data_IF_469734924164
#
_entry.id   IF_469734924164
#
_cell.length_a   1.000
_cell.length_b   1.000
_cell.length_c   1.000
_cell.angle_alpha   90.00
_cell.angle_beta   90.00
_cell.angle_gamma   90.00
#
_symmetry.space_group_name_H-M   'P 1'
#
loop_
_entity.id
_entity.type
_entity.pdbx_description
1 polymer ?
#
# COMPACT_ATOMS: atom_id res chain seq x y z
N UNK A 1 17.77 -12.03 6.89
CA UNK A 1 17.03 -10.62 6.84
C UNK A 1 18.30 -9.78 6.84
N UNK A 2 18.73 -8.96 5.86
CA UNK A 2 20.04 -8.44 5.63
C UNK A 2 19.48 -6.52 6.07
N UNK A 3 20.69 -6.07 7.07
CA UNK A 3 20.71 -5.27 7.69
C UNK A 3 21.60 -4.09 7.34
N UNK A 4 21.31 -2.66 7.24
CA UNK A 4 22.23 -1.67 6.58
C UNK A 4 21.93 -0.61 7.71
N UNK A 5 23.47 0.24 7.86
CA UNK A 5 23.02 1.57 8.70
C UNK A 5 23.75 2.52 7.89
N UNK A 6 22.67 3.50 7.38
CA UNK A 6 23.12 4.35 6.21
C UNK A 6 24.39 5.44 6.86
N UNK A 7 25.87 4.82 6.63
CA UNK A 7 27.09 6.26 6.71
C UNK A 7 26.55 7.50 6.31
N UNK A 8 26.55 7.41 5.09
CA UNK A 8 26.84 8.86 4.12
C UNK A 8 25.81 9.00 2.45
N UNK A 9 24.78 10.36 2.36
CA UNK A 9 24.16 10.51 1.36
C UNK A 9 25.07 11.24 0.36
N UNK A 10 25.17 10.51 -0.90
CA UNK A 10 26.35 10.74 -1.62
C UNK A 10 25.20 10.78 -3.12
N UNK A 11 24.93 12.14 -3.49
CA UNK A 11 23.75 12.98 -4.56
C UNK A 11 22.45 11.69 -3.90
N UNK A 12 21.51 11.64 -5.26
CA UNK A 12 20.90 10.09 -5.03
C UNK A 12 21.09 9.05 -4.07
N UNK A 13 22.53 8.34 -4.14
CA UNK A 13 22.73 7.23 -3.61
C UNK A 13 23.18 7.47 -1.96
N UNK A 14 23.32 6.38 -1.28
CA UNK A 14 23.09 6.28 0.29
C UNK A 14 24.28 5.47 0.19
N UNK A 15 25.56 5.46 1.15
CA UNK A 15 26.31 4.48 0.97
C UNK A 15 26.46 3.65 2.86
N UNK A 16 25.98 2.96 2.79
CA UNK A 16 25.29 1.80 4.14
C UNK A 16 26.54 0.84 4.46
N UNK A 17 26.24 0.60 5.71
CA UNK A 17 27.09 -0.86 6.25
C UNK A 17 26.56 -1.58 6.48
N UNK A 18 26.91 -2.88 6.01
CA UNK A 18 25.98 -3.92 6.26
C UNK A 18 26.12 -4.48 8.21
N UNK A 19 25.18 -4.59 8.56
CA UNK A 19 25.67 -5.05 10.20
C UNK A 19 24.65 -6.33 10.36
N UNK A 20 24.41 -6.60 9.78
CA UNK A 20 23.55 -8.11 9.66
C UNK A 20 23.59 -8.57 8.28
N UNK A 21 24.79 -9.66 8.12
CA UNK A 21 24.66 -10.11 6.38
C UNK A 21 24.06 -11.07 6.15
N UNK A 22 23.91 -10.93 5.05
CA UNK A 22 22.65 -12.79 3.90
C UNK A 22 23.05 -12.38 3.31
N UNK A 23 21.90 -13.13 2.25
CA UNK A 23 21.82 -13.54 0.60
C UNK A 23 20.52 -12.04 0.69
N UNK A 24 21.29 -11.60 -0.37
CA UNK A 24 20.34 -10.44 -0.83
C UNK A 24 19.45 -10.59 -2.74
N UNK A 25 18.91 -11.11 -2.80
CA UNK A 25 17.90 -11.69 -4.17
C UNK A 25 17.67 -10.26 -5.11
N UNK A 26 17.46 -10.16 -6.58
CA UNK A 26 16.47 -9.09 -6.84
C UNK A 26 15.45 -9.14 -6.01
N UNK A 27 14.73 -7.59 -6.61
CA UNK A 27 13.66 -7.07 -6.00
C UNK A 27 12.63 -7.33 -4.71
N UNK A 28 13.60 -7.41 -3.62
CA UNK A 28 13.46 -7.35 -2.24
C UNK A 28 12.86 -6.39 -1.89
N UNK A 29 12.10 -6.34 -0.79
CA UNK A 29 11.62 -5.44 -0.09
C UNK A 29 12.24 -4.93 0.94
N UNK A 30 12.46 -3.37 1.25
CA UNK A 30 12.94 -2.34 1.39
C UNK A 30 12.03 -1.54 2.94
N UNK A 31 12.71 -1.74 3.80
CA UNK A 31 12.17 -0.90 5.20
C UNK A 31 13.27 0.00 5.54
N UNK A 32 12.71 1.27 5.82
CA UNK A 32 13.62 2.41 6.76
C UNK A 32 13.04 2.71 7.74
N UNK A 33 14.20 2.70 8.71
CA UNK A 33 14.51 3.00 10.43
C UNK A 33 15.04 4.21 10.63
N UNK A 34 14.45 4.79 11.42
CA UNK A 34 15.12 6.13 11.75
C UNK A 34 15.29 6.22 13.28
N UNK A 35 15.63 6.42 14.36
CA UNK A 35 15.77 6.35 15.68
C UNK A 35 14.88 5.64 16.36
N UNK A 36 15.43 4.18 16.34
CA UNK A 36 14.05 3.63 16.43
C UNK A 36 12.96 3.39 15.88
N UNK A 37 12.26 4.14 14.90
CA UNK A 37 10.94 4.13 14.54
C UNK A 37 11.42 3.86 13.04
N UNK A 38 10.29 3.53 12.57
CA UNK A 38 9.93 3.07 11.18
C UNK A 38 9.84 4.58 10.55
N UNK A 39 10.74 4.64 9.16
CA UNK A 39 10.34 6.37 8.81
C UNK A 39 8.87 6.16 7.94
N UNK A 40 7.90 6.93 8.24
CA UNK A 40 6.78 7.36 7.65
C UNK A 40 6.91 7.62 6.26
N UNK A 41 7.41 9.11 6.58
CA UNK A 41 7.33 9.83 5.68
C UNK A 41 7.70 9.91 4.32
N UNK A 42 8.36 8.56 3.70
CA UNK A 42 8.99 8.74 2.44
C UNK A 42 7.75 7.58 2.24
N UNK A 43 6.65 6.70 2.76
CA UNK A 43 5.42 6.16 2.28
C UNK A 43 4.26 7.05 2.29
N UNK A 44 4.22 8.03 3.38
CA UNK A 44 3.01 9.17 3.11
C UNK A 44 2.84 9.50 1.96
N UNK A 45 4.05 9.75 1.79
CA UNK A 45 3.60 10.83 0.02
C UNK A 45 3.22 9.79 -1.12
N UNK A 46 3.35 8.91 -0.64
CA UNK A 46 2.63 7.84 -2.14
C UNK A 46 1.40 7.41 -2.03
N UNK A 47 0.23 7.76 -2.91
CA UNK A 47 -1.14 7.42 -2.84
C UNK A 47 -1.22 6.04 -2.84
N UNK A 48 -2.80 5.61 -2.08
CA UNK A 48 -3.16 4.22 -1.96
C UNK A 48 -3.15 3.48 -2.76
N UNK A 49 -3.54 4.45 -4.04
CA UNK A 49 -3.49 3.78 -5.30
C UNK A 49 -2.98 4.39 -6.23
N UNK A 50 -1.42 3.18 -6.95
CA UNK A 50 -0.71 4.26 -8.12
C UNK A 50 -1.21 4.10 -9.30
N UNK A 51 -0.89 4.76 -9.98
CA UNK A 51 -0.96 4.83 -11.60
C UNK A 51 -1.01 3.14 -12.16
N UNK A 52 -0.16 2.55 -11.89
CA UNK A 52 -0.40 1.00 -12.36
C UNK A 52 -1.43 0.23 -11.59
N UNK A 53 -1.95 0.13 -10.35
CA UNK A 53 -2.55 -0.05 -9.76
C UNK A 53 -4.13 -0.11 -10.41
N UNK A 54 -4.23 1.43 -10.77
CA UNK A 54 -5.21 1.38 -11.55
C UNK A 54 -5.79 0.81 -12.65
N UNK A 55 -4.78 0.41 -13.12
CA UNK A 55 -4.32 -0.85 -14.85
C UNK A 55 -4.81 -1.94 -14.45
N UNK A 56 -4.46 -2.71 -12.74
CA UNK A 56 -5.00 -3.85 -12.45
C UNK A 56 -6.61 -3.77 -12.17
N UNK A 57 -6.88 -2.85 -11.62
CA UNK A 57 -8.40 -2.68 -11.17
C UNK A 57 -8.62 -2.53 -12.46
N UNK A 58 -8.68 -2.27 -13.27
CA UNK A 58 -9.60 -1.91 -14.53
C UNK A 58 -9.48 -3.55 -15.80
N UNK A 59 -8.36 -4.30 -15.33
CA UNK A 59 -8.49 -5.52 -15.74
C UNK A 59 -9.37 -6.71 -14.86
N UNK A 60 -8.78 -6.60 -13.53
CA UNK A 60 -9.50 -7.27 -12.92
C UNK A 60 -11.05 -7.12 -12.46
N UNK A 61 -11.64 -6.17 -12.99
CA UNK A 61 -13.11 -5.55 -13.57
C UNK A 61 -13.45 -6.15 -14.21
N UNK A 62 -12.55 -5.98 -15.90
CA UNK A 62 -12.93 -7.06 -17.01
C UNK A 62 -12.97 -8.51 -16.89
N UNK A 63 -12.15 -9.20 -16.27
CA UNK A 63 -12.06 -10.54 -15.82
C UNK A 63 -13.27 -11.19 -15.00
N UNK A 64 -13.89 -9.81 -14.23
CA UNK A 64 -15.28 -10.20 -13.02
C UNK A 64 -14.39 -11.04 -12.10
N UNK A 65 -13.63 -10.25 -11.29
CA UNK A 65 -13.17 -10.78 -9.93
C UNK A 65 -14.14 -11.00 -8.79
N UNK A 66 -13.78 -11.80 -7.93
CA UNK A 66 -14.72 -11.81 -6.62
C UNK A 66 -14.41 -10.24 -5.77
N UNK A 67 -13.24 -10.33 -5.99
CA UNK A 67 -12.50 -9.16 -4.64
C UNK A 67 -11.50 -8.51 -5.41
N UNK A 68 -10.88 -7.33 -4.77
CA UNK A 68 -9.85 -6.78 -4.93
C UNK A 68 -9.22 -6.24 -3.55
N UNK A 69 -8.04 -6.79 -2.99
CA UNK A 69 -7.33 -6.66 -2.19
C UNK A 69 -6.56 -5.18 -1.81
N UNK A 70 -7.03 -3.78 -1.14
CA UNK A 70 -5.58 -2.70 -1.65
C UNK A 70 -4.24 -3.20 -0.52
N UNK A 71 -3.44 -2.99 -1.32
CA UNK A 71 -2.28 -2.77 -0.05
C UNK A 71 -2.08 -1.69 0.77
N UNK A 72 -1.70 -1.08 1.59
CA UNK A 72 -1.29 -0.15 2.63
C UNK A 72 -2.00 1.02 2.75
N UNK A 73 -3.11 0.47 3.04
CA UNK A 73 -4.75 1.59 3.39
C UNK A 73 -4.30 2.85 4.38
N UNK A 74 -3.97 3.97 4.17
CA UNK A 74 -4.19 4.84 5.10
C UNK A 74 -5.49 5.51 5.98
N UNK A 75 -6.64 5.65 4.90
CA UNK A 75 -7.42 6.33 4.72
C UNK A 75 -8.72 5.56 4.13
N UNK A 76 -10.26 6.29 4.68
CA UNK A 76 -11.37 5.58 3.67
C UNK A 76 -11.43 6.37 2.60
N UNK A 77 -11.25 7.19 1.85
CA UNK A 77 -11.23 8.51 1.15
C UNK A 77 -11.06 6.95 -0.38
N UNK A 78 -9.82 6.66 -0.07
CA UNK A 78 -8.77 5.55 -1.47
C UNK A 78 -10.17 4.45 -0.73
N UNK A 79 -10.45 3.87 -0.16
CA UNK A 79 -11.79 2.89 -0.69
C UNK A 79 -13.31 3.31 -1.50
N UNK A 80 -13.44 4.57 -0.64
CA UNK A 80 -14.47 4.88 -1.29
C UNK A 80 -14.40 5.28 -2.84
N UNK A 81 -13.14 6.09 -2.91
CA UNK A 81 -13.00 6.26 -4.46
C UNK A 81 -12.74 5.13 -5.35
N UNK A 82 -12.12 3.55 -4.79
CA UNK A 82 -12.55 2.62 -5.97
C UNK A 82 -13.60 2.17 -5.88
N UNK A 83 -14.76 2.43 -5.04
CA UNK A 83 -16.20 1.52 -5.07
C UNK A 83 -16.37 2.47 -6.17
N UNK A 84 -16.37 3.19 -5.86
CA UNK A 84 -17.30 4.44 -6.83
C UNK A 84 -16.57 3.97 -8.66
N UNK A 85 -15.42 4.29 -8.44
CA UNK A 85 -14.45 4.04 -10.17
C UNK A 85 -15.07 2.33 -10.67
N UNK A 86 -15.32 1.52 -9.74
CA UNK A 86 -15.26 -0.11 -10.06
C UNK A 86 -17.18 0.65 -10.50
N UNK A 87 -17.79 0.77 -9.43
CA UNK A 87 -19.56 1.23 -9.77
C UNK A 87 -19.67 1.99 -11.57
N UNK A 88 -18.91 3.08 -11.97
CA UNK A 88 -18.78 3.66 -12.72
C UNK A 88 -18.62 2.80 -13.95
N UNK A 89 -17.81 1.57 -13.85
CA UNK A 89 -17.12 0.44 -15.29
C UNK A 89 -18.00 -0.45 -15.24
N UNK A 90 -18.69 -1.17 -14.38
CA UNK A 90 -19.73 -2.15 -13.85
C UNK A 90 -20.91 -2.12 -12.83
N UNK A 91 -22.05 -1.60 -13.48
CA UNK A 91 -23.15 -1.38 -12.98
C UNK A 91 -23.53 -2.52 -11.48
N UNK A 92 -23.12 -3.59 -12.32
CA UNK A 92 -23.75 -4.68 -11.36
C UNK A 92 -22.45 -5.52 -11.05
N UNK A 93 -21.43 -4.65 -10.61
CA UNK A 93 -19.80 -5.46 -10.29
C UNK A 93 -20.45 -5.78 -8.64
N UNK A 94 -20.03 -6.94 -7.99
CA UNK A 94 -20.17 -7.58 -6.92
C UNK A 94 -18.97 -7.68 -6.45
N UNK A 95 -17.89 -7.16 -6.77
CA UNK A 95 -16.86 -7.00 -6.55
C UNK A 95 -16.51 -6.54 -5.28
N UNK A 96 -15.99 -7.26 -4.28
CA UNK A 96 -15.87 -7.14 -3.02
C UNK A 96 -14.36 -6.31 -2.76
N UNK A 97 -14.21 -5.10 -1.96
CA UNK A 97 -13.04 -4.73 -1.96
C UNK A 97 -12.94 -4.59 -0.51
N UNK A 98 -11.32 -5.17 -0.47
CA UNK A 98 -10.57 -5.53 1.01
C UNK A 98 -9.12 -4.84 1.43
N UNK A 99 -10.00 -4.18 2.25
CA UNK A 99 -8.75 -3.54 3.00
C UNK A 99 -7.55 -4.02 3.90
N UNK A 100 -6.30 -3.72 3.30
CA UNK A 100 -5.11 -4.81 3.91
C UNK A 100 -4.73 -3.48 5.18
N UNK A 101 -4.20 -3.98 5.90
CA UNK A 101 -4.11 -3.13 7.27
C UNK A 101 -2.38 -3.41 7.50
N UNK A 102 -1.82 -2.63 7.19
CA UNK A 102 -0.26 -3.02 6.90
C UNK A 102 0.65 -1.74 7.57
N UNK A 103 0.16 -0.41 7.96
CA UNK A 103 0.67 0.87 8.33
C UNK A 103 -0.14 1.07 9.99
N UNK A 104 0.77 1.79 10.15
CA UNK A 104 0.38 2.26 11.81
C UNK A 104 -0.31 3.37 11.53
N UNK A 105 -0.81 4.39 10.38
CA UNK A 105 -1.30 5.05 9.98
C UNK A 105 -2.86 4.42 9.40
N UNK A 106 -2.55 3.22 8.99
CA UNK A 106 -4.35 2.40 8.66
C UNK A 106 -4.69 2.11 10.31
N UNK A 107 -3.83 1.87 11.36
CA UNK A 107 -4.21 1.23 12.94
C UNK A 107 -4.64 2.80 13.44
N UNK A 108 -4.25 3.66 13.39
CA UNK A 108 -4.63 5.27 13.68
C UNK A 108 -6.15 5.58 13.31
N UNK A 109 -6.46 5.16 11.69
CA UNK A 109 -7.48 4.75 11.06
C UNK A 109 -8.66 3.74 10.96
N UNK A 110 -8.24 3.14 11.52
CA UNK A 110 -8.40 1.14 11.89
C UNK A 110 -10.51 1.72 11.99
N UNK A 111 -11.12 2.14 12.69
CA UNK A 111 -12.37 2.49 13.25
C UNK A 111 -13.13 2.70 11.52
N UNK A 112 -12.57 3.76 10.87
CA UNK A 112 -13.27 4.46 9.61
C UNK A 112 -12.71 3.47 8.49
N UNK A 113 -11.94 3.00 8.76
CA UNK A 113 -11.81 1.64 7.39
C UNK A 113 -12.02 0.62 7.63
N UNK A 114 -12.58 0.20 8.23
CA UNK A 114 -13.69 -1.13 9.04
C UNK A 114 -15.32 -0.62 8.35
N UNK A 115 -15.71 0.79 8.85
CA UNK A 115 -16.63 0.98 8.42
C UNK A 115 -17.00 1.44 7.08
N UNK A 116 -15.88 1.68 6.12
CA UNK A 116 -15.76 1.45 4.86
C UNK A 116 -16.64 0.08 4.78
N UNK A 117 -16.67 -1.06 4.92
CA UNK A 117 -17.74 -2.24 4.64
C UNK A 117 -18.84 -2.05 4.96
N UNK A 118 -19.87 -1.48 5.59
CA UNK A 118 -21.21 -1.05 5.62
C UNK A 118 -22.05 0.01 4.88
N UNK A 119 -21.49 0.10 3.65
CA UNK A 119 -22.23 0.38 2.15
C UNK A 119 -22.56 -0.58 1.43
N UNK A 120 -23.74 -0.58 1.82
CA UNK A 120 -25.07 -1.13 1.07
C UNK A 120 -25.22 -0.11 0.09
N UNK A 121 -25.53 -0.88 -1.58
CA UNK A 121 -25.56 -0.33 -2.38
C UNK A 121 -27.10 -0.13 -2.13
#
# INVERSE_FOLDING_TARGET
MVRFDVIEKIGPNVKCRCTDPGLLLPRVNLTFWWDGSLVRECNAMLPTISLKDWLDIDFGTAEDVDFIAISFVKSIEGIKHLKGYIAARSRDSDIIVIAKIESIDSLKNLEEIIQARQMKL
#
